data_IF_024991625872
#
_entry.id   IF_024991625872
#
_cell.length_a   1.000
_cell.length_b   1.000
_cell.length_c   1.000
_cell.angle_alpha   90.00
_cell.angle_beta   90.00
_cell.angle_gamma   90.00
#
_symmetry.space_group_name_H-M   'P 1'
#
loop_
_entity.id
_entity.type
_entity.pdbx_description
1 polymer ?
#
# COMPACT_ATOMS: atom_id res chain seq x y z
N UNK A 1 27.20 -14.12 18.70
CA UNK A 1 28.42 -14.48 18.17
C UNK A 1 29.21 -13.17 17.74
N UNK A 2 28.77 -12.55 16.90
CA UNK A 2 29.98 -11.55 16.38
C UNK A 2 30.74 -10.92 17.50
N UNK A 3 30.02 -10.52 18.17
CA UNK A 3 31.29 -10.14 19.57
C UNK A 3 32.02 -10.92 20.28
N UNK A 4 32.04 -12.06 20.34
CA UNK A 4 32.93 -13.17 20.81
C UNK A 4 33.84 -13.24 19.35
N UNK A 5 33.76 -13.22 18.07
CA UNK A 5 34.61 -13.32 16.99
C UNK A 5 35.84 -12.09 17.12
N UNK A 6 35.13 -10.68 17.73
CA UNK A 6 35.77 -9.83 17.48
C UNK A 6 36.86 -9.65 19.10
N UNK A 7 35.91 -10.01 20.00
CA UNK A 7 36.77 -10.15 21.36
C UNK A 7 38.11 -10.91 20.99
N UNK A 8 37.49 -12.30 20.80
CA UNK A 8 39.30 -13.41 20.37
C UNK A 8 40.34 -12.63 20.01
N UNK A 9 40.25 -11.30 19.07
CA UNK A 9 41.43 -10.65 18.05
C UNK A 9 42.00 -9.54 18.97
N UNK A 10 41.14 -9.51 19.87
CA UNK A 10 42.11 -8.01 20.57
C UNK A 10 43.10 -8.80 21.58
N UNK A 11 42.99 -10.19 22.03
CA UNK A 11 43.78 -11.27 22.49
C UNK A 11 45.21 -11.58 21.99
N UNK A 12 45.39 -11.38 20.44
CA UNK A 12 46.21 -12.05 19.67
C UNK A 12 47.08 -10.69 19.12
N UNK A 13 46.76 -9.49 18.76
CA UNK A 13 47.13 -8.20 18.96
C UNK A 13 48.63 -7.70 19.91
N UNK A 14 48.22 -8.67 20.96
CA UNK A 14 49.40 -8.25 22.15
C UNK A 14 50.42 -9.14 22.25
N UNK A 15 50.69 -10.39 20.78
CA UNK A 15 51.57 -11.01 21.29
C UNK A 15 52.80 -11.54 19.95
N UNK A 16 52.70 -10.31 19.09
CA UNK A 16 53.87 -10.50 17.88
C UNK A 16 54.38 -9.12 17.03
N UNK A 17 55.41 -9.36 16.66
CA UNK A 17 56.23 -8.28 15.82
C UNK A 17 55.91 -8.63 14.23
N UNK A 18 56.37 -7.50 13.67
CA UNK A 18 55.92 -6.50 12.89
C UNK A 18 55.54 -6.29 11.12
N UNK A 19 54.37 -6.05 11.09
CA UNK A 19 54.13 -5.85 9.54
C UNK A 19 53.49 -7.04 8.67
N UNK A 20 54.65 -8.12 8.59
CA UNK A 20 53.81 -9.05 7.59
C UNK A 20 52.58 -10.22 8.02
N UNK A 21 53.01 -10.58 9.52
CA UNK A 21 52.18 -11.28 9.84
C UNK A 21 50.72 -10.27 10.39
N UNK A 22 51.18 -9.06 10.56
CA UNK A 22 49.69 -8.64 10.96
C UNK A 22 49.02 -8.40 10.01
N UNK A 23 49.46 -7.83 8.94
CA UNK A 23 48.13 -7.41 7.19
C UNK A 23 47.87 -9.20 7.22
N UNK A 24 48.53 -10.28 7.35
CA UNK A 24 48.19 -11.35 6.83
C UNK A 24 46.90 -12.06 7.99
N UNK A 25 46.71 -11.63 9.61
CA UNK A 25 45.88 -11.60 10.24
C UNK A 25 44.51 -10.40 10.12
N UNK A 26 44.88 -9.82 9.83
CA UNK A 26 44.05 -8.66 9.44
C UNK A 26 42.97 -9.04 7.98
N UNK A 27 43.94 -9.64 7.14
CA UNK A 27 42.43 -10.17 5.80
C UNK A 27 41.95 -11.37 6.37
N UNK A 28 42.84 -12.40 7.22
CA UNK A 28 42.00 -13.78 7.91
C UNK A 28 40.93 -13.06 8.24
N UNK A 29 40.76 -12.56 9.76
CA UNK A 29 39.97 -11.67 10.50
C UNK A 29 39.06 -11.20 9.49
N UNK A 30 39.11 -10.07 8.72
CA UNK A 30 38.41 -9.46 7.59
C UNK A 30 36.68 -10.87 6.50
N UNK A 31 37.73 -11.60 6.32
CA UNK A 31 37.28 -13.04 4.94
C UNK A 31 36.48 -13.87 6.32
N UNK A 32 36.69 -13.95 8.28
CA UNK A 32 35.86 -14.71 8.54
C UNK A 32 34.77 -13.97 8.97
N UNK A 33 34.82 -11.99 9.38
CA UNK A 33 33.79 -11.04 9.17
C UNK A 33 32.96 -11.69 8.05
N UNK A 34 33.34 -11.50 6.82
CA UNK A 34 32.68 -11.61 5.45
C UNK A 34 31.64 -13.23 5.49
N UNK A 35 32.48 -14.69 6.13
CA UNK A 35 31.89 -15.97 5.93
C UNK A 35 30.28 -15.71 6.90
N UNK A 36 30.75 -14.57 8.93
CA UNK A 36 29.99 -14.80 9.56
C UNK A 36 28.54 -14.54 9.33
N UNK A 37 29.11 -12.85 8.17
CA UNK A 37 27.85 -11.99 7.59
C UNK A 37 27.10 -12.91 6.89
N UNK A 38 27.69 -13.26 6.12
CA UNK A 38 26.92 -14.83 5.19
C UNK A 38 26.26 -15.67 5.59
N UNK A 39 25.97 -16.36 6.46
CA UNK A 39 25.84 -17.01 7.88
C UNK A 39 24.41 -16.68 8.51
N UNK A 40 24.52 -15.20 8.35
CA UNK A 40 23.94 -14.44 9.22
C UNK A 40 22.79 -14.07 8.21
N UNK A 41 22.87 -13.37 7.28
CA UNK A 41 22.23 -13.24 6.29
C UNK A 41 21.40 -14.72 5.31
N UNK A 42 21.69 -15.54 5.49
CA UNK A 42 21.58 -16.79 5.15
C UNK A 42 20.34 -17.67 6.08
N UNK A 43 20.39 -16.99 7.77
CA UNK A 43 19.42 -17.29 8.53
C UNK A 43 18.17 -16.87 8.34
N UNK A 44 17.04 -18.24 8.27
CA UNK A 44 16.12 -18.00 8.07
C UNK A 44 14.96 -17.12 8.67
N UNK A 45 15.53 -16.81 9.90
CA UNK A 45 14.72 -15.78 10.61
C UNK A 45 15.34 -14.34 10.18
N UNK A 46 16.63 -14.18 9.84
CA UNK A 46 17.02 -13.04 9.19
C UNK A 46 16.83 -12.53 7.88
N UNK A 47 16.58 -13.85 6.84
CA UNK A 47 15.74 -13.49 5.65
C UNK A 47 14.28 -12.91 5.90
N UNK A 48 13.46 -13.65 6.83
CA UNK A 48 11.97 -13.66 7.33
C UNK A 48 12.11 -12.16 7.33
N UNK A 49 12.94 -11.72 8.38
CA UNK A 49 12.58 -10.07 9.25
C UNK A 49 13.46 -9.29 8.17
N UNK A 50 14.26 -9.59 7.10
CA UNK A 50 14.49 -8.59 5.74
C UNK A 50 13.38 -8.44 4.64
N UNK A 51 12.44 -9.63 4.42
CA UNK A 51 11.58 -9.83 4.10
C UNK A 51 10.06 -9.12 4.45
N UNK A 52 10.03 -9.09 5.68
CA UNK A 52 8.61 -8.11 6.56
C UNK A 52 8.87 -6.72 6.70
N UNK A 53 9.81 -6.50 6.83
CA UNK A 53 10.38 -4.75 6.65
C UNK A 53 9.90 -4.56 5.14
N UNK A 54 10.83 -5.41 4.18
CA UNK A 54 10.62 -5.14 2.69
C UNK A 54 9.29 -4.99 2.43
N UNK A 55 8.62 -5.54 2.93
CA UNK A 55 6.82 -5.87 2.72
C UNK A 55 6.09 -4.49 3.81
N UNK A 56 6.53 -4.32 4.36
CA UNK A 56 6.31 -3.38 5.35
C UNK A 56 6.37 -1.95 4.53
N UNK A 57 7.53 -1.63 4.09
CA UNK A 57 7.59 -0.67 3.46
C UNK A 57 7.14 -0.44 2.39
N UNK A 58 6.83 -1.34 1.30
CA UNK A 58 6.10 -1.22 0.36
C UNK A 58 4.36 -1.21 0.95
N UNK A 59 3.90 -1.81 1.49
CA UNK A 59 2.81 -2.19 2.36
C UNK A 59 2.48 -0.05 2.35
N UNK A 60 3.14 0.16 3.62
CA UNK A 60 2.60 2.08 3.59
C UNK A 60 2.66 2.34 2.16
N UNK A 61 3.63 2.05 1.48
CA UNK A 61 3.80 3.27 0.36
C UNK A 61 2.47 3.16 -0.93
N UNK A 62 2.20 1.87 -1.28
CA UNK A 62 0.68 1.18 -1.47
C UNK A 62 -0.75 1.88 -0.89
N UNK A 63 -0.58 1.51 0.65
CA UNK A 63 -1.26 1.96 1.40
C UNK A 63 -2.05 3.59 1.19
N UNK A 64 -0.70 4.42 1.22
CA UNK A 64 -0.20 5.62 1.00
C UNK A 64 -1.25 6.35 -0.28
N UNK A 65 -0.92 5.85 -1.38
CA UNK A 65 -1.18 5.96 -2.84
C UNK A 65 -2.59 5.47 -3.09
N UNK A 66 -3.21 4.54 -2.50
CA UNK A 66 -4.60 3.88 -2.62
C UNK A 66 -5.52 5.44 -2.17
N UNK A 67 -4.84 5.57 -0.43
CA UNK A 67 -5.38 6.71 0.03
C UNK A 67 -5.56 7.75 -0.84
N UNK A 68 -4.67 8.32 -1.74
CA UNK A 68 -4.62 9.63 -2.22
C UNK A 68 -5.66 9.44 -3.24
N UNK A 69 -5.59 8.29 -4.18
CA UNK A 69 -6.42 8.04 -5.23
C UNK A 69 -8.05 8.36 -4.86
N UNK A 70 -8.24 7.99 -3.37
CA UNK A 70 -9.57 7.66 -2.56
C UNK A 70 -9.73 8.82 -2.38
N UNK A 71 -9.18 9.73 -1.94
CA UNK A 71 -9.48 11.38 -1.87
C UNK A 71 -9.70 12.17 -3.51
N UNK A 72 -9.14 11.93 -4.03
CA UNK A 72 -9.10 11.90 -5.40
C UNK A 72 -10.90 11.91 -5.91
N UNK A 73 -11.12 10.38 -5.16
CA UNK A 73 -12.15 9.84 -6.27
C UNK A 73 -13.66 10.55 -5.21
N UNK A 74 -12.99 10.90 -4.23
CA UNK A 74 -14.42 12.07 -3.51
C UNK A 74 -14.56 13.14 -4.10
N UNK A 75 -12.88 13.72 -4.40
CA UNK A 75 -13.22 15.36 -4.67
C UNK A 75 -14.13 15.38 -6.58
N UNK A 76 -13.64 13.97 -6.95
CA UNK A 76 -14.35 13.78 -8.38
C UNK A 76 -15.94 13.47 -8.21
N UNK A 77 -16.19 12.94 -7.09
CA UNK A 77 -17.74 12.81 -7.11
C UNK A 77 -19.04 13.70 -6.57
N UNK A 78 -17.75 14.70 -5.70
CA UNK A 78 -18.48 15.76 -4.82
C UNK A 78 -18.40 16.94 -6.48
N UNK A 79 -17.91 16.63 -7.15
CA UNK A 79 -17.82 17.65 -8.59
C UNK A 79 -18.79 17.57 -9.54
N UNK A 80 -18.88 15.93 -9.87
CA UNK A 80 -20.22 15.25 -10.13
C UNK A 80 -21.20 15.54 -9.97
N UNK A 81 -21.14 15.64 -8.35
CA UNK A 81 -23.09 15.97 -7.68
C UNK A 81 -23.23 17.44 -8.41
N UNK A 82 -22.27 18.28 -8.15
CA UNK A 82 -22.76 19.85 -8.77
C UNK A 82 -22.82 19.71 -10.34
N UNK A 83 -22.57 18.91 -11.00
CA UNK A 83 -22.44 19.27 -12.43
C UNK A 83 -24.10 18.71 -12.75
N UNK A 84 -24.24 17.65 -12.27
CA UNK A 84 -25.81 17.21 -12.57
C UNK A 84 -26.82 18.39 -11.58
N UNK A 85 -26.64 18.46 -10.54
CA UNK A 85 -27.47 19.68 -10.09
C UNK A 85 -27.91 20.62 -11.12
N UNK A 86 -26.59 21.22 -11.53
CA UNK A 86 -26.37 22.25 -12.82
C UNK A 86 -27.34 22.26 -13.55
N UNK A 87 -27.51 20.84 -14.52
CA UNK A 87 -27.59 20.81 -15.58
C UNK A 87 -28.91 20.75 -15.27
N UNK A 88 -29.67 19.55 -14.25
CA UNK A 88 -31.09 19.64 -13.75
C UNK A 88 -31.57 20.95 -13.52
N UNK A 89 -30.74 22.10 -13.02
CA UNK A 89 -31.34 22.96 -13.01
C UNK A 89 -31.61 24.22 -13.96
N UNK A 90 -30.62 23.81 -15.18
CA UNK A 90 -30.43 24.98 -16.35
C UNK A 90 -31.56 24.10 -17.15
N UNK A 91 -32.07 22.80 -17.65
CA UNK A 91 -33.19 22.06 -17.85
C UNK A 91 -34.49 22.80 -17.44
N UNK A 92 -34.41 22.45 -15.93
CA UNK A 92 -35.70 22.72 -15.04
C UNK A 92 -36.04 24.28 -15.70
N UNK A 93 -34.85 25.29 -16.15
CA UNK A 93 -35.61 27.22 -16.08
C UNK A 93 -35.70 27.10 -17.56
N UNK A 94 -35.32 26.04 -18.51
CA UNK A 94 -35.29 26.03 -19.81
C UNK A 94 -36.73 25.57 -20.19
N UNK A 95 -37.20 25.10 -19.35
CA UNK A 95 -38.41 24.23 -19.54
C UNK A 95 -39.63 25.55 -19.31
N UNK A 96 -38.97 25.78 -18.00
CA UNK A 96 -40.07 27.21 -17.13
C UNK A 96 -40.41 28.53 -18.33
N UNK A 97 -38.70 28.51 -18.68
CA UNK A 97 -39.43 29.72 -20.04
C UNK A 97 -39.77 30.32 -20.93
N UNK A 98 -40.63 28.92 -21.22
CA UNK A 98 -41.50 28.77 -22.37
C UNK A 98 -42.86 29.48 -21.59
N UNK A 99 -43.21 29.94 -20.44
CA UNK A 99 -44.33 30.33 -20.21
C UNK A 99 -44.46 31.95 -20.05
N UNK A 100 -43.46 32.89 -20.27
CA UNK A 100 -43.53 33.79 -19.73
C UNK A 100 -42.89 35.32 -20.49
N UNK A 101 -42.93 35.21 -21.38
CA UNK A 101 -43.03 37.09 -22.41
C UNK A 101 -43.09 36.80 -23.37
N UNK A 102 -44.27 37.53 -23.84
CA UNK A 102 -44.53 37.71 -24.94
C UNK A 102 -44.10 38.94 -26.14
N UNK A 103 -43.72 38.86 -26.74
CA UNK A 103 -42.87 40.04 -28.30
C UNK A 103 -43.27 39.58 -29.16
N UNK A 104 -42.86 38.79 -29.92
CA UNK A 104 -42.91 38.55 -30.79
C UNK A 104 -43.14 36.50 -31.74
N UNK A 105 -43.86 36.30 -32.58
CA UNK A 105 -44.23 34.92 -32.71
C UNK A 105 -43.47 34.18 -33.56
N UNK A 106 -42.35 34.56 -34.19
CA UNK A 106 -41.03 34.32 -35.21
C UNK A 106 -39.78 34.23 -33.88
N UNK A 107 -39.63 35.00 -32.96
CA UNK A 107 -38.80 34.48 -31.98
C UNK A 107 -39.05 33.61 -31.23
N UNK A 108 -40.41 33.59 -30.63
CA UNK A 108 -41.27 32.63 -29.56
C UNK A 108 -40.97 30.78 -30.49
N UNK A 109 -41.05 30.78 -31.71
CA UNK A 109 -40.55 30.19 -32.50
C UNK A 109 -39.18 29.44 -32.62
N UNK A 110 -38.02 30.33 -33.10
CA UNK A 110 -36.83 30.19 -32.68
C UNK A 110 -36.23 30.06 -31.59
N UNK A 111 -37.18 30.43 -30.66
CA UNK A 111 -36.70 30.23 -28.98
C UNK A 111 -36.76 29.24 -28.94
N UNK A 112 -38.45 28.39 -28.90
CA UNK A 112 -38.60 26.90 -28.93
C UNK A 112 -37.45 25.81 -29.53
N UNK A 113 -37.12 25.75 -30.83
CA UNK A 113 -36.36 24.92 -31.69
C UNK A 113 -35.02 25.40 -31.12
N UNK A 114 -34.29 26.60 -30.95
CA UNK A 114 -33.25 26.74 -30.14
C UNK A 114 -33.33 25.45 -28.78
N UNK A 115 -34.04 25.73 -27.79
CA UNK A 115 -34.26 25.88 -26.25
C UNK A 115 -34.25 23.90 -26.65
N UNK A 116 -35.07 23.47 -27.77
CA UNK A 116 -34.97 22.01 -27.74
C UNK A 116 -33.99 21.58 -28.12
N UNK A 117 -32.83 22.05 -29.43
CA UNK A 117 -31.52 21.69 -29.28
C UNK A 117 -30.68 21.46 -27.96
N UNK A 118 -30.67 22.62 -27.06
CA UNK A 118 -30.14 22.90 -26.07
C UNK A 118 -30.92 21.67 -25.01
N UNK A 119 -32.03 21.28 -24.75
CA UNK A 119 -32.36 20.59 -23.84
C UNK A 119 -31.66 18.93 -24.39
N UNK A 120 -31.36 18.55 -25.75
CA UNK A 120 -31.03 17.54 -25.87
C UNK A 120 -29.53 17.25 -25.66
N UNK A 121 -28.71 18.74 -25.90
CA UNK A 121 -27.37 18.46 -25.66
C UNK A 121 -27.09 18.39 -23.89
N UNK A 122 -28.09 19.28 -23.31
CA UNK A 122 -27.87 18.75 -21.89
C UNK A 122 -27.75 17.39 -21.63
N UNK A 123 -28.84 16.76 -22.06
CA UNK A 123 -29.18 15.34 -21.72
C UNK A 123 -28.51 14.51 -22.09
N UNK A 124 -27.51 14.43 -23.01
CA UNK A 124 -26.00 13.89 -23.84
C UNK A 124 -25.37 14.08 -22.57
N UNK A 125 -25.09 15.58 -22.21
CA UNK A 125 -23.83 15.72 -21.33
C UNK A 125 -24.58 14.90 -19.91
N UNK A 126 -25.91 14.96 -19.28
CA UNK A 126 -25.89 14.10 -18.10
C UNK A 126 -25.79 12.83 -18.76
N UNK A 127 -26.12 12.39 -19.66
CA UNK A 127 -25.64 11.04 -19.85
C UNK A 127 -24.31 10.27 -19.80
N UNK A 128 -23.38 11.37 -19.79
CA UNK A 128 -21.73 11.47 -20.40
C UNK A 128 -21.39 11.22 -18.40
N UNK A 129 -22.53 12.04 -18.12
CA UNK A 129 -22.01 12.19 -16.51
C UNK A 129 -22.52 10.99 -15.55
N UNK A 130 -23.19 10.01 -16.10
CA UNK A 130 -24.22 9.06 -15.47
C UNK A 130 -22.73 8.00 -15.38
N UNK A 131 -22.21 7.93 -17.33
CA UNK A 131 -21.18 6.82 -17.20
C UNK A 131 -19.93 6.73 -16.51
N UNK A 132 -19.80 8.49 -15.90
CA UNK A 132 -18.28 8.74 -15.17
C UNK A 132 -18.89 8.33 -13.53
N UNK A 133 -19.90 8.64 -13.23
CA UNK A 133 -20.52 8.15 -12.21
C UNK A 133 -20.06 6.88 -12.11
N UNK A 134 -20.87 6.18 -12.85
CA UNK A 134 -20.46 4.39 -12.57
C UNK A 134 -18.84 4.54 -12.88
N UNK A 135 -18.09 4.51 -13.38
CA UNK A 135 -16.60 4.46 -13.53
C UNK A 135 -15.77 4.96 -11.94
N UNK A 136 -16.18 5.59 -11.34
CA UNK A 136 -15.74 6.11 -10.16
C UNK A 136 -15.87 5.40 -8.98
N UNK A 137 -17.76 4.57 -9.33
CA UNK A 137 -17.75 3.90 -8.25
C UNK A 137 -17.76 2.45 -8.13
N UNK A 138 -16.71 2.25 -9.81
CA UNK A 138 -16.26 0.79 -9.66
C UNK A 138 -14.47 1.32 -8.91
N UNK A 139 -14.37 2.18 -9.71
CA UNK A 139 -12.70 2.39 -8.61
C UNK A 139 -12.63 2.67 -7.61
N UNK A 140 -13.62 3.12 -7.15
CA UNK A 140 -13.35 3.36 -5.22
C UNK A 140 -13.41 2.27 -4.83
N UNK A 141 -14.93 1.18 -5.32
CA UNK A 141 -15.03 -0.54 -4.95
C UNK A 141 -13.63 -0.79 -5.17
N UNK A 142 -12.63 -0.97 -6.07
CA UNK A 142 -11.60 -1.80 -6.28
C UNK A 142 -10.94 -1.52 -5.34
N UNK A 143 -10.11 0.01 -5.19
CA UNK A 143 -9.57 0.54 -4.34
C UNK A 143 -9.54 -0.04 -2.84
N UNK A 144 -10.86 0.72 -2.49
CA UNK A 144 -11.50 -0.19 -0.73
C UNK A 144 -10.94 -1.90 -0.93
N UNK A 145 -11.11 -2.68 -1.67
CA UNK A 145 -10.72 -4.21 -1.66
C UNK A 145 -9.42 -4.50 -1.68
N UNK A 146 -9.01 -3.90 -2.78
CA UNK A 146 -6.90 -3.76 -2.74
C UNK A 146 -6.86 -3.68 -1.11
N UNK A 147 -7.32 -2.29 -1.07
CA UNK A 147 -6.26 -1.58 0.51
C UNK A 147 -7.02 -2.93 1.45
N UNK A 148 -8.17 -3.74 1.81
CA UNK A 148 -8.34 -4.54 2.68
C UNK A 148 -7.86 -5.85 2.57
N UNK A 149 -8.00 -6.20 1.05
CA UNK A 149 -6.93 -7.43 0.47
C UNK A 149 -5.23 -7.25 1.16
N UNK A 150 -5.14 -6.07 1.04
CA UNK A 150 -3.37 -5.99 1.24
C UNK A 150 -3.41 -5.85 3.05
N UNK A 151 -3.81 -5.47 3.63
CA UNK A 151 -4.16 -5.08 5.33
C UNK A 151 -4.53 -6.49 5.44
N UNK A 152 -5.28 -7.19 4.89
CA UNK A 152 -5.62 -8.92 5.79
C UNK A 152 -4.01 -9.54 5.45
N UNK A 153 -2.95 -9.38 4.17
CA UNK A 153 -2.16 -10.00 4.20
C UNK A 153 -1.01 -9.81 5.08
N UNK A 154 -1.10 -8.76 5.53
CA UNK A 154 -0.32 -8.14 6.10
C UNK A 154 0.01 -8.73 8.08
N UNK A 155 -1.14 -9.07 7.92
CA UNK A 155 -1.97 -9.07 9.11
C UNK A 155 -1.99 -10.70 9.67
N UNK A 156 -2.22 -11.83 8.56
CA UNK A 156 -1.90 -13.16 8.68
C UNK A 156 -0.91 -13.76 8.45
N UNK A 157 0.13 -13.21 8.19
CA UNK A 157 1.65 -13.34 7.91
C UNK A 157 2.16 -13.11 9.20
N UNK A 158 2.18 -12.55 9.59
CA UNK A 158 2.20 -11.84 11.04
C UNK A 158 1.68 -13.01 12.28
N UNK A 159 1.72 -14.60 11.82
CA UNK A 159 1.36 -15.45 13.17
C UNK A 159 2.40 -15.29 13.91
N UNK A 160 1.86 -15.71 15.15
CA UNK A 160 2.85 -15.71 16.73
C UNK A 160 4.08 -16.35 16.95
N UNK A 161 4.50 -15.30 15.93
CA UNK A 161 6.42 -15.89 16.83
C UNK A 161 6.54 -15.29 18.02
N UNK A 162 5.73 -15.46 18.95
CA UNK A 162 6.48 -16.07 20.11
C UNK A 162 5.21 -17.19 21.10
N UNK A 163 5.84 -17.90 21.62
CA UNK A 163 5.39 -19.19 22.64
C UNK A 163 4.97 -20.01 21.89
N UNK A 164 5.82 -21.49 21.33
CA UNK A 164 5.72 -22.71 21.29
C UNK A 164 7.21 -22.71 21.15
N UNK A 165 7.99 -23.24 22.36
CA UNK A 165 9.21 -23.91 22.86
C UNK A 165 8.84 -24.77 23.57
N UNK A 166 8.29 -26.11 23.70
CA UNK A 166 8.41 -26.66 25.16
C UNK A 166 9.64 -27.07 25.25
N UNK A 167 10.20 -26.72 26.16
CA UNK A 167 11.42 -26.59 27.32
C UNK A 167 11.47 -28.36 27.95
N UNK A 168 11.64 -29.64 27.15
CA UNK A 168 11.41 -30.69 27.66
C UNK A 168 12.59 -30.72 28.12
N UNK A 169 12.22 -30.24 29.71
CA UNK A 169 13.23 -30.85 30.88
C UNK A 169 13.56 -32.84 30.97
N UNK A 170 13.62 -33.23 30.26
CA UNK A 170 13.66 -34.52 30.91
C UNK A 170 14.63 -35.17 32.14
N UNK A 171 14.21 -35.23 33.11
CA UNK A 171 14.84 -35.89 34.40
C UNK A 171 15.24 -37.07 34.12
N UNK A 172 16.79 -37.31 34.23
CA UNK A 172 17.16 -38.60 33.97
C UNK A 172 16.95 -39.20 35.14
N UNK A 173 15.96 -40.58 35.13
CA UNK A 173 16.17 -41.36 36.86
C UNK A 173 16.90 -42.44 36.19
N UNK A 174 18.14 -42.81 36.83
CA UNK A 174 18.90 -43.67 36.74
C UNK A 174 18.19 -44.88 37.94
N UNK A 175 17.13 -45.87 37.26
CA UNK A 175 16.85 -46.66 38.21
C UNK A 175 17.55 -47.89 37.70
N UNK A 176 18.72 -48.53 38.80
CA UNK A 176 19.70 -49.79 38.92
C UNK A 176 18.49 -50.70 38.91
N UNK A 177 18.84 -51.81 37.65
CA UNK A 177 18.56 -53.25 38.21
C UNK A 177 19.52 -53.88 39.16
N UNK A 178 18.83 -54.78 40.04
CA UNK A 178 19.59 -56.11 40.41
C UNK A 178 19.15 -56.95 39.85
N UNK A 179 20.15 -58.03 39.54
CA UNK A 179 19.97 -59.30 38.85
C UNK A 179 18.88 -60.13 39.52
#
# INVERSE_FOLDING_TARGET
MLRNSCKRLKSLEAASSPLHSLACQKLDCVKRLYECLDDLLQLPSTQQSLYNERLGKLEEGVLDRSLRLLDICRVVRDIYSQMKESIQELESSLRRKRSGDLSNKLDLLNDKKSNKEVIKKLEAVDSSIEELAEMLEIVFRLLLKSRVSFSILSTTRLGPQSAWSPKYHAPQFCIHYPL
#
